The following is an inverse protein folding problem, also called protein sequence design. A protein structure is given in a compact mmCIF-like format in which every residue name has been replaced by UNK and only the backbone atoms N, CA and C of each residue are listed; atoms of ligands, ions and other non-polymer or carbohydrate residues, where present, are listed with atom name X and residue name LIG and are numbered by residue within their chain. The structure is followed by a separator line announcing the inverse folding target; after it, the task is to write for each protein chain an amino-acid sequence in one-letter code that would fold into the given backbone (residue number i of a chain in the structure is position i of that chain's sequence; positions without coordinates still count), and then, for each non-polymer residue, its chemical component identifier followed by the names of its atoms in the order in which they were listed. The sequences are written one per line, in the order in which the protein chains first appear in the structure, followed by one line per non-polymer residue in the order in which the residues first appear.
data_IF_348586707155
#
_entry.id   IF_348586707155
#
_cell.length_a   1.000
_cell.length_b   1.000
_cell.length_c   1.000
_cell.angle_alpha   90.00
_cell.angle_beta   90.00
_cell.angle_gamma   90.00
#
_symmetry.space_group_name_H-M   'P 1'
#
loop_
_entity.id
_entity.type
_entity.pdbx_description
1 polymer ?
#
# COMPACT_ATOMS: atom_id res chain seq x y z
N UNK A 1 -33.88 -23.12 46.54
CA UNK A 1 -32.10 -23.73 47.13
C UNK A 1 -30.96 -24.05 45.89
N UNK A 2 -30.18 -23.72 45.98
CA UNK A 2 -29.25 -23.66 45.04
C UNK A 2 -28.60 -24.86 44.73
N UNK A 3 -28.61 -26.28 44.11
CA UNK A 3 -28.26 -27.30 44.07
C UNK A 3 -26.53 -27.28 43.58
N UNK A 4 -25.49 -27.54 44.50
CA UNK A 4 -24.16 -27.34 44.55
C UNK A 4 -24.22 -28.46 44.08
N UNK A 5 -22.48 -28.26 42.53
CA UNK A 5 -21.92 -29.02 42.02
C UNK A 5 -21.55 -30.31 42.93
N UNK A 6 -21.91 -31.41 42.25
CA UNK A 6 -21.05 -32.60 42.96
C UNK A 6 -19.37 -32.55 43.01
N UNK A 7 -19.09 -33.42 43.53
CA UNK A 7 -17.64 -33.25 44.12
C UNK A 7 -16.81 -33.79 42.92
N UNK A 8 -17.23 -34.55 41.93
CA UNK A 8 -17.15 -34.90 40.69
C UNK A 8 -17.32 -34.38 39.72
N UNK A 9 -18.18 -33.54 39.39
CA UNK A 9 -18.72 -33.02 38.58
C UNK A 9 -17.79 -31.34 38.68
N UNK A 10 -17.18 -31.02 40.05
CA UNK A 10 -16.25 -29.78 39.82
C UNK A 10 -14.81 -30.36 39.28
N UNK A 11 -15.01 -31.46 39.67
CA UNK A 11 -13.37 -32.31 39.24
C UNK A 11 -13.46 -32.61 37.23
N UNK A 12 -14.18 -32.81 36.81
CA UNK A 12 -14.40 -32.88 35.73
C UNK A 12 -14.41 -31.36 34.96
N UNK A 13 -15.02 -30.10 35.73
CA UNK A 13 -14.96 -28.90 35.37
C UNK A 13 -13.81 -28.44 35.23
N UNK A 14 -13.09 -28.57 36.38
CA UNK A 14 -11.59 -28.26 36.95
C UNK A 14 -10.54 -28.57 35.62
N UNK A 15 -10.55 -30.20 35.40
CA UNK A 15 -10.13 -30.58 34.22
C UNK A 15 -9.99 -30.00 33.08
N UNK A 16 -11.54 -30.07 32.36
CA UNK A 16 -11.99 -29.19 31.06
C UNK A 16 -11.36 -27.80 30.88
N UNK A 17 -11.28 -27.38 32.32
CA UNK A 17 -10.90 -25.91 31.72
C UNK A 17 -9.37 -25.94 31.96
N UNK A 18 -8.57 -26.37 32.60
CA UNK A 18 -7.22 -26.70 32.69
C UNK A 18 -6.87 -26.97 30.81
N UNK A 19 -7.62 -27.84 30.25
CA UNK A 19 -7.36 -28.63 29.04
C UNK A 19 -7.51 -27.36 28.22
N UNK A 20 -8.41 -26.42 28.14
CA UNK A 20 -8.77 -25.56 27.18
C UNK A 20 -7.64 -24.25 27.56
N UNK A 21 -7.49 -24.15 28.87
CA UNK A 21 -6.24 -22.72 29.18
C UNK A 21 -5.09 -22.90 28.83
N UNK A 22 -4.45 -24.87 28.78
CA UNK A 22 -3.15 -24.76 27.82
C UNK A 22 -3.04 -24.58 26.34
N UNK A 23 -4.57 -24.77 25.94
CA UNK A 23 -4.38 -24.81 24.54
C UNK A 23 -4.63 -22.98 23.95
N UNK A 24 -5.30 -22.46 25.20
CA UNK A 24 -5.06 -20.71 24.83
C UNK A 24 -3.57 -20.36 24.59
N UNK A 25 -2.97 -21.07 25.29
CA UNK A 25 -1.75 -20.41 25.89
C UNK A 25 -0.13 -19.88 24.68
N UNK A 26 -0.97 -20.50 23.34
CA UNK A 26 -0.34 -20.00 21.92
C UNK A 26 -1.36 -19.65 21.33
N UNK A 27 -1.20 -18.27 21.17
CA UNK A 27 -2.11 -17.24 20.17
C UNK A 27 -1.19 -17.15 18.84
N UNK A 28 -1.48 -17.75 18.17
CA UNK A 28 -0.73 -17.56 16.77
C UNK A 28 -0.49 -16.49 16.14
N UNK A 29 0.46 -15.84 15.94
CA UNK A 29 0.22 -14.12 15.56
C UNK A 29 0.23 -14.37 13.83
N UNK A 30 -0.89 -14.09 13.21
CA UNK A 30 -0.89 -14.13 12.31
C UNK A 30 -1.29 -12.36 11.33
N UNK A 31 -0.24 -11.61 11.83
CA UNK A 31 -0.50 -10.35 11.24
C UNK A 31 0.32 -10.26 10.63
N UNK A 32 1.44 -10.67 10.25
CA UNK A 32 2.67 -10.50 9.48
C UNK A 32 2.01 -11.36 8.12
N UNK A 33 1.50 -12.40 8.23
CA UNK A 33 0.71 -12.92 7.05
C UNK A 33 -0.23 -12.31 6.73
N UNK A 34 -1.53 -11.80 7.14
CA UNK A 34 -2.53 -10.76 6.76
C UNK A 34 -1.99 -9.29 6.65
N UNK A 35 -0.82 -8.80 7.00
CA UNK A 35 -0.32 -7.44 5.97
C UNK A 35 0.18 -8.41 4.91
N UNK A 36 0.99 -9.49 4.76
CA UNK A 36 1.63 -9.52 3.36
C UNK A 36 0.28 -9.66 2.69
N UNK A 37 -0.63 -10.39 3.16
CA UNK A 37 -1.62 -10.51 2.09
C UNK A 37 -2.55 -9.20 1.23
N UNK A 38 -2.20 -8.10 2.35
CA UNK A 38 -3.19 -6.99 2.26
C UNK A 38 -2.39 -6.36 1.27
N UNK A 39 -1.09 -6.01 1.52
CA UNK A 39 -0.08 -5.44 0.44
C UNK A 39 0.02 -6.07 -0.77
N UNK A 40 -0.04 -7.17 -0.64
CA UNK A 40 0.10 -8.13 -2.42
C UNK A 40 -1.45 -7.80 -2.88
N UNK A 41 -2.49 -7.65 -1.99
CA UNK A 41 -3.53 -7.37 -2.61
C UNK A 41 -3.88 -5.70 -3.37
N UNK A 42 -3.51 -5.21 -2.86
CA UNK A 42 -2.83 -3.78 -2.78
C UNK A 42 -2.08 -3.61 -4.02
N UNK A 43 -0.73 -4.43 -4.58
CA UNK A 43 0.26 -4.17 -5.11
C UNK A 43 -0.86 -4.55 -6.79
N UNK A 44 -1.38 -6.01 -6.59
CA UNK A 44 -2.82 -6.25 -7.69
C UNK A 44 -3.68 -5.03 -8.04
N UNK A 45 -4.45 -4.67 -6.64
CA UNK A 45 -5.11 -3.62 -7.42
C UNK A 45 -4.47 -2.40 -7.59
N UNK A 46 -3.35 -1.72 -7.41
CA UNK A 46 -2.76 -0.59 -8.12
C UNK A 46 -2.28 -1.13 -9.69
N UNK A 47 -2.23 -2.58 -9.73
CA UNK A 47 -1.94 -2.64 -11.59
C UNK A 47 -3.64 -3.03 -12.15
N UNK A 48 -4.22 -3.22 -11.71
CA UNK A 48 -5.78 -3.40 -12.42
C UNK A 48 -6.42 -1.38 -12.13
N UNK A 49 -5.96 -0.61 -11.35
CA UNK A 49 -6.06 0.66 -11.09
C UNK A 49 -5.79 1.17 -13.06
N UNK A 50 -4.24 0.60 -13.09
CA UNK A 50 -3.58 1.33 -14.36
C UNK A 50 -4.17 0.54 -15.50
N UNK A 51 -5.03 -0.61 -15.39
CA UNK A 51 -5.32 -1.58 -16.39
C UNK A 51 -7.07 -0.93 -16.85
N UNK A 52 -7.78 -0.17 -15.79
CA UNK A 52 -9.19 -0.04 -15.98
C UNK A 52 -9.02 1.92 -16.46
N UNK A 53 -8.65 2.44 -15.68
CA UNK A 53 -7.96 3.92 -15.76
C UNK A 53 -6.51 4.36 -16.76
N UNK A 54 -6.89 4.06 -18.05
CA UNK A 54 -5.36 4.59 -18.47
C UNK A 54 -5.18 6.11 -18.37
N UNK A 55 -4.46 6.80 -17.90
CA UNK A 55 -4.03 7.89 -17.95
C UNK A 55 -3.25 8.35 -18.86
N UNK A 56 -3.54 8.30 -19.69
CA UNK A 56 -2.67 8.70 -20.78
C UNK A 56 -3.19 9.42 -21.53
N UNK A 57 -2.62 10.89 -21.81
CA UNK A 57 -3.09 11.75 -22.29
C UNK A 57 -2.73 12.57 -23.49
N UNK A 58 -3.20 12.46 -24.42
CA UNK A 58 -2.62 12.78 -25.96
C UNK A 58 -2.94 14.02 -26.37
N UNK A 59 -3.71 14.85 -25.40
CA UNK A 59 -4.21 16.09 -26.35
C UNK A 59 -5.34 16.82 -25.22
N UNK A 60 -5.41 18.60 -25.16
CA UNK A 60 -5.71 19.09 -24.09
C UNK A 60 -7.71 18.93 -23.82
N UNK A 61 -8.35 18.45 -24.95
CA UNK A 61 -9.68 17.88 -24.55
C UNK A 61 -9.46 16.74 -23.72
N UNK A 62 -8.75 15.73 -23.88
CA UNK A 62 -8.25 14.47 -23.13
C UNK A 62 -8.19 14.85 -21.88
N UNK A 63 -7.38 16.04 -21.19
CA UNK A 63 -6.95 16.48 -20.30
C UNK A 63 -8.50 17.08 -19.17
N UNK A 64 -9.54 17.52 -20.16
CA UNK A 64 -10.51 18.42 -19.27
C UNK A 64 -11.22 17.63 -17.89
N UNK A 65 -11.47 16.11 -18.20
CA UNK A 65 -12.21 15.72 -17.14
C UNK A 65 -11.52 15.68 -15.89
N UNK A 66 -9.81 15.12 -16.04
CA UNK A 66 -9.21 15.09 -15.24
C UNK A 66 -8.76 16.77 -14.74
N UNK A 67 -8.53 17.67 -15.50
CA UNK A 67 -8.62 18.84 -14.81
C UNK A 67 -9.60 19.37 -14.16
N UNK A 68 -11.11 19.39 -14.41
CA UNK A 68 -12.09 19.19 -13.53
C UNK A 68 -12.29 18.51 -11.97
N UNK A 69 -11.50 17.53 -12.36
CA UNK A 69 -11.82 16.82 -10.98
C UNK A 69 -10.71 17.33 -9.81
N UNK A 70 -9.28 17.73 -10.83
CA UNK A 70 -8.61 18.02 -10.04
C UNK A 70 -8.05 20.16 -10.63
N UNK A 71 -8.61 21.04 -10.05
CA UNK A 71 -8.48 22.51 -10.96
C UNK A 71 -7.00 22.88 -10.72
N UNK A 72 -6.32 22.22 -9.81
CA UNK A 72 -4.71 22.76 -9.73
C UNK A 72 -3.43 22.02 -10.70
N UNK A 73 -4.45 21.02 -11.70
CA UNK A 73 -3.09 20.15 -12.46
C UNK A 73 -2.83 21.24 -13.78
N UNK A 74 -1.37 21.34 -13.91
CA UNK A 74 -0.70 21.84 -15.00
C UNK A 74 -1.15 21.03 -16.41
N UNK A 75 -2.00 20.93 -17.51
CA UNK A 75 -2.37 20.43 -18.19
C UNK A 75 -1.27 20.25 -19.53
N UNK A 76 -0.32 21.25 -19.10
CA UNK A 76 0.76 21.14 -20.37
C UNK A 76 2.11 19.99 -20.02
N UNK A 77 2.25 20.39 -18.90
CA UNK A 77 3.04 19.53 -18.04
C UNK A 77 2.72 18.19 -18.02
N UNK A 78 1.08 17.73 -17.82
CA UNK A 78 0.25 16.58 -18.55
C UNK A 78 0.63 15.79 -19.41
N UNK A 79 0.83 16.44 -20.27
CA UNK A 79 0.67 16.07 -21.87
C UNK A 79 2.13 16.40 -22.12
N UNK A 80 3.20 16.86 -21.72
CA UNK A 80 4.65 16.45 -22.20
C UNK A 80 5.28 15.82 -21.14
N UNK A 81 4.53 15.24 -20.24
CA UNK A 81 5.19 14.33 -19.70
C UNK A 81 4.73 12.73 -19.25
N UNK A 82 3.82 11.90 -20.37
CA UNK A 82 3.09 10.86 -20.28
C UNK A 82 3.53 9.76 -19.63
N UNK A 83 4.74 9.57 -19.45
CA UNK A 83 5.54 8.54 -18.46
C UNK A 83 5.38 8.70 -17.23
N UNK A 84 5.01 9.32 -16.76
CA UNK A 84 4.55 10.23 -15.23
C UNK A 84 2.85 10.11 -15.05
N UNK A 85 2.35 10.04 -15.98
CA UNK A 85 0.89 9.61 -15.23
C UNK A 85 0.45 7.93 -15.15
N UNK A 86 1.04 7.65 -14.41
CA UNK A 86 0.87 6.27 -14.40
C UNK A 86 0.12 5.90 -12.61
N UNK A 87 -0.76 5.32 -12.16
CA UNK A 87 -1.04 4.68 -11.02
C UNK A 87 0.31 4.17 -10.09
N UNK A 88 0.21 4.40 -9.27
CA UNK A 88 1.73 3.80 -8.85
C UNK A 88 1.48 3.81 -7.32
N UNK A 89 2.09 2.22 -6.53
CA UNK A 89 2.34 2.44 -5.23
C UNK A 89 3.74 2.51 -4.79
N UNK A 90 3.51 3.73 -3.81
CA UNK A 90 4.85 4.08 -2.74
C UNK A 90 5.29 3.54 -1.69
N UNK A 91 6.36 2.79 -1.42
CA UNK A 91 6.32 2.46 0.00
C UNK A 91 7.50 3.36 0.85
N UNK A 92 6.88 3.29 1.90
CA UNK A 92 7.57 4.45 3.31
C UNK A 92 8.05 3.59 4.25
N UNK A 93 9.67 3.23 3.81
CA UNK A 93 10.49 2.30 5.07
C UNK A 93 10.74 3.20 6.24
N UNK A 94 10.81 4.26 5.83
CA UNK A 94 11.29 5.56 7.26
C UNK A 94 10.90 6.62 7.37
N UNK A 95 10.48 7.40 8.60
CA UNK A 95 9.96 8.75 8.43
C UNK A 95 9.11 8.44 9.62
N UNK A 96 9.25 9.46 10.55
CA UNK A 96 8.47 9.82 12.17
C UNK A 96 6.37 9.17 11.95
N UNK A 97 6.03 9.68 10.83
CA UNK A 97 4.53 9.26 10.52
C UNK A 97 4.32 8.10 9.86
N UNK A 98 5.23 7.15 9.00
CA UNK A 98 5.18 7.29 7.93
C UNK A 98 5.95 5.39 7.84
N UNK A 99 6.78 5.25 8.75
CA UNK A 99 7.39 3.97 8.75
C UNK A 99 6.58 3.08 8.84
N UNK A 100 6.75 2.49 7.82
CA UNK A 100 6.84 1.13 7.26
C UNK A 100 5.41 1.28 7.01
N UNK A 101 4.74 1.68 6.01
CA UNK A 101 3.51 2.47 4.94
C UNK A 101 3.71 2.33 4.08
N UNK A 102 2.41 2.53 2.73
CA UNK A 102 2.97 2.61 1.89
C UNK A 102 1.09 3.39 1.00
N UNK A 103 1.33 3.97 0.20
CA UNK A 103 0.36 4.89 -0.64
C UNK A 103 0.15 4.36 -1.84
N UNK A 104 -0.68 4.48 -2.29
CA UNK A 104 -1.51 4.23 -4.00
C UNK A 104 -2.47 5.15 -4.39
N UNK A 105 -1.51 5.94 -5.25
CA UNK A 105 -1.78 7.13 -6.06
C UNK A 105 -1.24 7.25 -7.55
N UNK A 106 -2.14 8.29 -8.07
CA UNK A 106 -1.48 8.86 -9.37
C UNK A 106 -0.93 10.28 -9.01
N UNK A 107 0.38 10.55 -9.34
CA UNK A 107 0.90 11.91 -9.04
C UNK A 107 0.63 12.88 -10.19
N UNK A 108 0.23 14.17 -9.65
CA UNK A 108 -0.08 15.26 -10.81
C UNK A 108 0.20 16.36 -11.08
N UNK A 109 0.99 16.75 -11.85
CA UNK A 109 1.87 17.98 -12.09
C UNK A 109 0.60 18.92 -11.79
N UNK A 110 1.11 20.18 -10.45
CA UNK A 110 0.49 21.18 -10.08
C UNK A 110 0.91 22.20 -10.77
N UNK A 111 0.24 23.37 -11.06
CA UNK A 111 0.73 24.67 -11.40
C UNK A 111 1.81 25.53 -10.43
N UNK A 112 2.79 24.84 -10.28
CA UNK A 112 3.76 25.20 -9.49
C UNK A 112 5.19 25.46 -9.65
N UNK A 113 6.20 26.04 -9.13
CA UNK A 113 7.64 25.86 -10.05
C UNK A 113 8.70 25.03 -9.07
N UNK A 114 7.90 24.18 -8.08
CA UNK A 114 8.82 23.04 -6.88
C UNK A 114 7.86 21.98 -6.65
N UNK A 115 6.25 21.87 -6.97
CA UNK A 115 5.65 21.00 -6.42
C UNK A 115 5.15 20.36 -7.74
N UNK A 116 5.46 20.08 -9.02
CA UNK A 116 5.26 19.40 -10.06
C UNK A 116 5.79 18.24 -9.62
N UNK A 117 5.00 17.00 -9.92
CA UNK A 117 5.29 15.47 -9.58
C UNK A 117 6.34 15.53 -8.62
N UNK A 118 5.92 16.00 -7.31
CA UNK A 118 6.92 16.14 -6.11
C UNK A 118 6.71 14.10 -5.61
N UNK A 119 6.66 13.36 -6.12
CA UNK A 119 6.73 11.83 -5.32
C UNK A 119 5.78 11.78 -4.24
N UNK A 120 4.57 12.79 -3.77
CA UNK A 120 4.22 12.54 -2.95
C UNK A 120 2.61 12.85 -2.81
N UNK A 121 1.73 11.74 -2.02
CA UNK A 121 0.17 11.67 -1.83
C UNK A 121 -0.08 12.81 -1.31
N UNK A 122 0.33 13.79 -2.30
CA UNK A 122 -0.62 15.29 -1.90
C UNK A 122 -2.09 15.76 -2.22
N UNK A 123 -2.34 16.68 -1.16
CA UNK A 123 -3.72 17.88 -1.92
C UNK A 123 -3.50 18.12 -3.54
N UNK A 124 -4.60 17.51 -4.65
CA UNK A 124 -4.25 17.70 -5.74
C UNK A 124 -4.02 16.20 -6.20
N UNK A 125 -3.86 15.40 -5.83
CA UNK A 125 -3.20 13.86 -6.37
C UNK A 125 -4.40 12.72 -6.32
N UNK A 126 -4.75 12.06 -6.81
CA UNK A 126 -5.59 11.46 -7.00
C UNK A 126 -4.96 10.01 -5.77
N UNK A 127 -5.52 9.76 -4.75
CA UNK A 127 -5.49 8.73 -3.95
C UNK A 127 -6.53 7.55 -4.42
N UNK A 128 -5.78 6.84 -4.41
CA UNK A 128 -6.70 5.28 -4.82
C UNK A 128 -7.77 4.91 -3.26
N UNK A 129 -8.67 5.00 -3.54
CA UNK A 129 -9.91 4.24 -2.45
C UNK A 129 -9.94 3.06 -2.44
N UNK A 130 -10.17 2.13 -0.78
CA UNK A 130 -10.79 0.57 -0.92
C UNK A 130 -12.07 0.82 -1.72
N UNK A 131 -12.36 -0.22 -2.26
CA UNK A 131 -13.56 -0.75 -2.96
C UNK A 131 -14.63 -1.33 -1.76
N UNK A 132 -14.26 -1.60 -0.50
CA UNK A 132 -15.42 -1.94 0.00
C UNK A 132 -15.83 -1.06 0.95
N UNK A 133 -14.91 0.34 1.22
CA UNK A 133 -15.48 1.25 2.34
C UNK A 133 -15.16 2.59 1.77
N UNK A 134 -14.55 2.75 0.48
CA UNK A 134 -14.22 4.07 0.61
C UNK A 134 -13.26 5.09 1.21
N UNK A 135 -12.24 3.93 1.86
CA UNK A 135 -11.61 5.05 2.92
C UNK A 135 -10.03 4.58 1.84
N UNK A 136 -9.76 6.07 1.94
CA UNK A 136 -8.54 6.47 1.08
C UNK A 136 -6.72 5.38 1.37
N UNK A 137 -6.14 4.85 0.19
CA UNK A 137 -5.31 3.98 0.79
C UNK A 137 -3.77 4.73 0.48
N UNK A 138 -3.33 5.87 1.56
CA UNK A 138 -2.21 6.42 1.40
C UNK A 138 -1.74 6.39 3.19
N UNK A 139 -0.74 5.62 3.21
CA UNK A 139 0.24 5.75 4.77
C UNK A 139 1.37 7.29 5.03
N UNK A 140 0.81 8.12 4.23
CA UNK A 140 1.96 9.36 4.14
C UNK A 140 1.75 10.30 5.16
N UNK A 141 0.98 11.49 4.87
CA UNK A 141 0.69 11.94 5.84
C UNK A 141 -1.15 12.45 5.85
N UNK A 142 -1.65 12.84 7.03
CA UNK A 142 -2.91 13.66 7.39
C UNK A 142 -3.01 14.93 7.01
N UNK A 143 -2.25 15.80 6.61
CA UNK A 143 -2.02 17.09 6.92
C UNK A 143 -2.26 17.77 5.53
N UNK A 144 -1.33 17.46 4.32
CA UNK A 144 -0.88 17.64 2.96
C UNK A 144 -1.77 16.97 2.06
N UNK A 145 -2.54 16.03 2.44
CA UNK A 145 -3.21 15.09 1.93
C UNK A 145 -4.98 16.45 1.20
N UNK A 146 -5.51 15.46 0.81
CA UNK A 146 -6.93 15.87 0.46
C UNK A 146 -8.03 16.01 1.75
N UNK A 147 -8.60 17.00 1.86
CA UNK A 147 -9.42 17.17 3.12
C UNK A 147 -10.59 15.98 2.91
N UNK A 148 -10.90 14.84 2.01
CA UNK A 148 -11.62 13.90 2.42
C UNK A 148 -10.64 12.79 3.12
N UNK A 149 -9.60 12.87 2.38
CA UNK A 149 -8.39 11.80 2.90
C UNK A 149 -7.91 11.73 4.46
N UNK A 150 -7.75 13.37 5.02
CA UNK A 150 -7.26 13.76 6.32
C UNK A 150 -7.81 12.48 7.22
N UNK A 151 -8.99 12.15 7.68
CA UNK A 151 -9.23 11.80 8.43
C UNK A 151 -10.01 10.11 8.04
N UNK A 152 -9.75 9.85 7.10
CA UNK A 152 -10.65 8.46 6.33
C UNK A 152 -9.65 7.52 5.76
N UNK A 153 -8.38 7.59 6.03
CA UNK A 153 -7.01 6.92 5.89
C UNK A 153 -7.44 5.75 6.04
N UNK A 154 -7.38 4.25 4.97
CA UNK A 154 -7.48 3.11 5.55
C UNK A 154 -6.10 2.19 6.51
N UNK A 155 -6.46 1.86 7.82
CA UNK A 155 -5.45 1.48 8.55
C UNK A 155 -4.64 0.56 8.06
N UNK A 156 -5.43 -0.62 7.04
CA UNK A 156 -4.45 -1.60 6.25
C UNK A 156 -2.99 -0.77 5.55
N UNK A 157 -3.24 0.33 5.42
CA UNK A 157 -1.88 0.97 4.88
C UNK A 157 -0.52 1.60 5.53
N UNK A 158 -1.00 1.04 6.76
CA UNK A 158 -0.02 1.76 8.06
C UNK A 158 0.38 0.75 8.90
N UNK A 159 1.45 -0.10 7.83
CA UNK A 159 1.78 -1.86 8.50
C UNK A 159 1.81 -1.70 9.75
N UNK A 160 3.24 -1.04 10.08
CA UNK A 160 3.83 -0.76 11.20
C UNK A 160 2.60 -0.74 12.65
N UNK A 161 2.10 0.35 12.50
CA UNK A 161 0.91 0.45 13.71
C UNK A 161 -0.50 -0.10 13.31
N UNK A 162 -1.05 -0.92 12.48
CA UNK A 162 -2.13 -1.86 12.62
C UNK A 162 -1.62 -3.69 12.69
N UNK A 163 -0.46 -3.76 12.52
CA UNK A 163 0.13 -5.34 12.10
C UNK A 163 1.23 -5.65 12.90
N UNK A 164 2.04 -4.21 13.61
CA UNK A 164 3.43 -4.16 14.66
C UNK A 164 4.33 -4.85 13.55
N UNK A 165 4.41 -4.29 11.97
CA UNK A 165 5.43 -4.62 11.28
C UNK A 165 6.85 -3.82 11.75
N UNK A 166 7.43 -4.45 11.78
CA UNK A 166 8.93 -4.14 12.64
C UNK A 166 9.86 -3.16 11.48
N UNK A 167 9.68 -3.92 10.34
CA UNK A 167 10.68 -3.69 9.28
C UNK A 167 10.04 -3.65 7.69
N UNK A 168 9.84 -3.40 7.13
CA UNK A 168 9.94 -3.31 5.51
C UNK A 168 11.16 -2.55 4.94
N UNK A 169 11.93 -3.77 3.90
CA UNK A 169 12.58 -3.02 3.03
C UNK A 169 12.60 -3.81 1.83
N UNK A 170 12.76 -3.17 0.77
CA UNK A 170 12.83 -3.26 -0.90
C UNK A 170 14.14 -3.79 -1.34
N UNK A 171 14.33 -4.32 -2.42
CA UNK A 171 15.25 -5.35 -2.91
C UNK A 171 15.22 -5.62 -4.22
N UNK A 172 16.38 -4.93 -4.81
CA UNK A 172 16.13 -5.03 -6.70
C UNK A 172 17.16 -4.21 -7.47
N UNK A 173 16.69 -3.92 -8.33
CA UNK A 173 17.36 -2.76 -9.08
C UNK A 173 17.74 -1.23 -8.43
N UNK A 174 19.03 -0.30 -8.18
CA UNK A 174 19.35 0.35 -7.79
C UNK A 174 18.27 1.68 -7.71
N UNK A 175 17.85 1.80 -9.12
CA UNK A 175 17.18 2.53 -9.62
C UNK A 175 15.63 2.50 -8.96
N UNK A 176 15.48 1.47 -8.28
CA UNK A 176 14.00 1.31 -7.79
C UNK A 176 13.88 2.01 -6.47
N UNK A 177 15.57 1.93 -5.52
CA UNK A 177 15.52 1.90 -4.48
C UNK A 177 16.18 3.67 -3.77
N UNK A 178 14.33 4.40 -3.02
CA UNK A 178 14.75 5.66 -3.05
C UNK A 178 15.23 5.50 -1.55
N UNK A 179 15.31 7.06 -1.37
CA UNK A 179 16.20 7.47 -0.06
C UNK A 179 14.45 7.30 1.22
N UNK A 180 14.15 6.57 1.70
CA UNK A 180 13.19 6.19 2.69
C UNK A 180 12.23 5.22 1.87
N UNK A 181 12.66 4.30 0.56
CA UNK A 181 11.75 3.53 0.28
C UNK A 181 11.90 2.88 -0.72
N UNK A 182 10.85 3.35 -1.85
CA UNK A 182 10.61 2.88 -3.29
C UNK A 182 9.46 3.10 -3.63
N UNK A 183 9.13 3.39 -4.95
CA UNK A 183 8.06 2.59 -5.69
C UNK A 183 7.89 1.81 -6.85
N UNK A 184 6.34 1.79 -7.25
CA UNK A 184 6.46 0.76 -8.41
C UNK A 184 5.36 1.27 -9.34
N UNK A 185 5.28 1.73 -10.61
CA UNK A 185 4.32 2.65 -11.77
C UNK A 185 3.80 1.30 -12.34
N UNK A 186 2.63 1.00 -12.67
CA UNK A 186 2.14 0.56 -13.11
C UNK A 186 1.68 1.42 -14.88
N UNK A 187 1.59 0.79 -16.18
CA UNK A 187 1.08 1.07 -17.42
C UNK A 187 -0.22 0.45 -17.86
N UNK A 188 -0.57 1.00 -18.89
CA UNK A 188 -1.90 0.83 -19.35
C UNK A 188 -2.04 -0.94 -19.51
N UNK A 189 -1.34 -1.64 -19.56
CA UNK A 189 -0.48 -3.10 -20.10
C UNK A 189 -0.37 -3.38 -18.89
N UNK A 190 -0.33 -2.97 -17.27
CA UNK A 190 0.05 -3.50 -16.12
C UNK A 190 1.31 -4.00 -15.93
N UNK A 191 2.30 -3.19 -16.85
CA UNK A 191 3.99 -3.35 -17.01
C UNK A 191 4.31 -2.73 -15.96
N UNK A 192 5.56 -3.14 -14.90
CA UNK A 192 5.99 -2.35 -13.71
C UNK A 192 7.10 -1.61 -14.36
N UNK A 193 6.89 -0.06 -13.67
CA UNK A 193 8.36 0.61 -13.85
C UNK A 193 8.41 0.97 -12.87
N UNK A 194 9.37 1.28 -12.12
CA UNK A 194 10.36 1.95 -11.05
C UNK A 194 11.24 2.92 -10.88
N UNK A 195 11.27 3.42 -9.69
CA UNK A 195 12.63 4.86 -9.74
C UNK A 195 11.73 6.20 -9.69
N UNK A 196 12.50 7.46 -9.54
CA UNK A 196 11.59 8.80 -9.55
C UNK A 196 11.45 8.84 -10.84
N UNK A 197 12.01 8.77 -11.92
CA UNK A 197 11.85 8.85 -13.51
C UNK A 197 11.71 7.61 -14.28
N UNK A 198 10.55 7.10 -14.03
CA UNK A 198 9.86 5.62 -14.21
C UNK A 198 10.50 4.76 -15.66
N UNK A 199 10.91 3.88 -15.14
CA UNK A 199 11.85 3.13 -16.21
C UNK A 199 11.40 1.73 -15.38
N UNK A 200 11.06 1.38 -17.13
CA UNK A 200 11.07 -0.27 -16.63
C UNK A 200 11.60 -1.43 -15.82
N UNK A 201 10.74 -2.13 -14.90
CA UNK A 201 11.14 -2.95 -14.05
C UNK A 201 12.08 -3.65 -14.70
N UNK A 202 13.30 -4.73 -14.69
CA UNK A 202 14.28 -5.71 -15.98
C UNK A 202 14.22 -6.76 -14.70
N UNK A 203 14.48 -6.42 -13.71
CA UNK A 203 14.75 -7.32 -12.30
C UNK A 203 13.74 -7.60 -11.52
N UNK A 204 13.20 -9.15 -11.04
CA UNK A 204 12.03 -8.84 -9.64
C UNK A 204 12.50 -7.72 -8.93
N UNK A 205 11.48 -7.53 -8.37
CA UNK A 205 11.32 -6.19 -6.86
C UNK A 205 11.00 -7.36 -5.66
N UNK A 206 11.67 -6.92 -4.82
CA UNK A 206 11.36 -7.66 -3.85
C UNK A 206 11.06 -6.69 -2.24
N UNK A 207 9.67 -7.07 -2.01
CA UNK A 207 9.40 -6.49 -0.67
C UNK A 207 9.52 -7.54 0.69
N UNK A 208 9.95 -7.29 1.48
CA UNK A 208 10.02 -8.31 2.63
C UNK A 208 9.64 -7.32 3.79
N UNK A 209 8.82 -8.09 4.81
CA UNK A 209 7.95 -7.48 5.82
C UNK A 209 8.75 -8.30 7.11
N UNK A 210 9.33 -7.91 8.13
CA UNK A 210 9.44 -8.55 9.15
C UNK A 210 8.64 -8.06 10.08
N UNK A 211 8.65 -9.30 11.18
CA UNK A 211 8.21 -8.95 12.50
C UNK A 211 8.50 -10.13 13.38
N UNK A 212 9.12 -10.23 14.65
CA UNK A 212 9.94 -10.82 15.06
C UNK A 212 10.92 -11.84 15.22
N UNK A 213 10.95 -12.81 15.10
CA UNK A 213 12.00 -13.99 13.91
C UNK A 213 11.78 -14.45 12.78
N UNK A 214 10.21 -13.52 12.47
CA UNK A 214 9.57 -13.93 11.02
C UNK A 214 9.52 -13.12 10.17
N UNK A 215 9.65 -13.57 8.64
CA UNK A 215 9.98 -12.57 7.57
C UNK A 215 9.04 -13.04 6.16
N UNK A 216 8.19 -12.48 5.89
CA UNK A 216 7.65 -12.78 4.34
C UNK A 216 7.94 -12.18 3.07
N UNK A 217 7.99 -12.22 2.24
CA UNK A 217 8.48 -11.06 0.96
C UNK A 217 7.60 -11.31 0.04
N UNK A 218 7.30 -10.31 -0.82
CA UNK A 218 6.20 -10.02 -2.17
C UNK A 218 7.55 -9.65 -3.28
N UNK A 219 7.24 -10.79 -4.37
CA UNK A 219 7.94 -10.44 -5.50
C UNK A 219 7.04 -9.94 -6.55
N UNK A 220 7.51 -8.82 -7.50
CA UNK A 220 7.13 -8.34 -8.31
C UNK A 220 7.67 -8.69 -9.79
N UNK A 221 7.25 -8.96 -10.97
CA UNK A 221 8.40 -10.19 -11.73
C UNK A 221 8.38 -8.49 -12.83
N UNK A 222 9.51 -8.61 -13.85
CA UNK A 222 9.00 -7.62 -14.79
C UNK A 222 8.50 -8.38 -15.60
N UNK A 223 8.02 -7.15 -17.17
CA UNK A 223 6.83 -7.19 -18.04
C UNK A 223 5.81 -7.88 -17.77
N UNK A 224 4.84 -8.60 -16.67
CA UNK A 224 3.90 -8.76 -16.15
C UNK A 224 3.07 -7.86 -15.03
N UNK A 225 3.75 -7.92 -14.42
CA UNK A 225 3.67 -7.05 -12.98
C UNK A 225 3.32 -8.27 -11.89
N UNK A 226 2.85 -9.35 -12.92
CA UNK A 226 2.65 -10.54 -11.32
C UNK A 226 3.59 -10.57 -10.28
N UNK A 227 2.90 -10.49 -9.54
CA UNK A 227 2.75 -10.56 -7.69
C UNK A 227 2.54 -11.88 -7.06
N UNK A 228 3.60 -11.89 -6.21
CA UNK A 228 3.53 -13.48 -5.30
C UNK A 228 3.84 -13.46 -3.66
N UNK A 229 3.86 -13.56 -3.03
CA UNK A 229 4.14 -14.03 -1.80
C UNK A 229 4.79 -15.17 -2.00
N UNK A 230 6.24 -14.62 -1.29
CA UNK A 230 7.67 -15.63 -1.39
C UNK A 230 7.49 -16.17 0.38
N UNK A 231 7.64 -17.66 0.96
CA UNK A 231 7.34 -18.15 1.91
C UNK A 231 8.74 -18.45 2.11
#
# INVERSE_FOLDING_TARGET
MREALSLLELLITCFILSLIALLSLNPHDYSLHHATQNLLYHIKYTQNLALQDSRHFLNPTSTTTTKSLSPSIDESLLLSSPQKNMWQIQFHTTGTYTQNSYSIYHDTPRISPTTNYDGRPMSGDFIALEPTNNQCLSGYNNTNVSDYCKNNTHPNVRLKEKYGIEEMSLSGEAKCLERGGGRVYFDELGKPYCGKEPTPLTQPLTITLKKASQELSIIILPQSGYSYILE
#
